data_IF_150296754445
#
_entry.id   IF_150296754445
#
_cell.length_a   1.000
_cell.length_b   1.000
_cell.length_c   1.000
_cell.angle_alpha   90.00
_cell.angle_beta   90.00
_cell.angle_gamma   90.00
#
_symmetry.space_group_name_H-M   'P 1'
#
loop_
_entity.id
_entity.type
_entity.pdbx_description
1 polymer ?
#
# COMPACT_ATOMS: atom_id res chain seq x y z
N UNK A 1 -12.81 -21.89 16.18
CA UNK A 1 -12.87 -20.99 15.41
C UNK A 1 -11.19 -20.79 15.05
N UNK A 2 -10.86 -20.54 14.02
CA UNK A 2 -9.80 -20.28 13.60
C UNK A 2 -9.53 -18.79 12.73
N UNK A 3 -8.01 -18.32 13.19
CA UNK A 3 -8.13 -17.10 12.69
C UNK A 3 -8.34 -17.23 11.19
N UNK A 4 -8.05 -15.68 10.37
CA UNK A 4 -8.19 -15.85 8.97
C UNK A 4 -6.83 -15.48 8.62
N UNK A 5 -6.46 -16.48 7.65
CA UNK A 5 -5.22 -16.46 6.90
C UNK A 5 -4.89 -15.12 6.28
N UNK A 6 -3.73 -14.94 6.44
CA UNK A 6 -3.65 -13.79 5.69
C UNK A 6 -2.12 -13.76 4.99
N UNK A 7 -2.39 -14.45 3.46
CA UNK A 7 -0.87 -14.48 3.17
C UNK A 7 -0.47 -13.28 1.82
N UNK A 8 0.93 -12.96 2.46
CA UNK A 8 1.38 -11.75 1.88
C UNK A 8 2.09 -11.98 0.67
N UNK A 9 2.31 -10.89 -0.01
CA UNK A 9 3.02 -10.57 -1.58
C UNK A 9 4.45 -10.96 -1.20
N UNK A 10 5.44 -11.26 -1.54
CA UNK A 10 6.25 -11.34 -1.52
C UNK A 10 7.08 -10.02 -2.38
N UNK A 11 6.23 -9.33 -2.80
CA UNK A 11 6.28 -7.97 -3.79
C UNK A 11 6.31 -7.12 -2.09
N UNK A 12 5.84 -7.47 -1.37
CA UNK A 12 5.86 -6.11 0.06
C UNK A 12 7.36 -5.24 -0.31
N UNK A 13 7.38 -4.38 0.40
CA UNK A 13 8.84 -3.94 0.31
C UNK A 13 8.54 -2.20 1.09
N UNK A 14 9.95 -2.05 1.20
CA UNK A 14 10.09 -0.27 1.96
C UNK A 14 10.53 -0.09 0.65
N UNK A 15 9.70 1.52 0.53
CA UNK A 15 10.55 2.29 -0.20
C UNK A 15 11.28 3.57 0.65
N UNK A 16 12.29 4.16 0.17
CA UNK A 16 12.45 5.08 1.61
C UNK A 16 13.24 6.31 0.07
N UNK A 17 13.10 7.63 0.45
CA UNK A 17 13.08 8.93 -0.79
C UNK A 17 12.52 9.97 -0.40
N UNK A 18 13.23 11.11 -0.23
CA UNK A 18 12.80 12.53 -0.40
C UNK A 18 12.50 12.77 1.02
N UNK A 19 13.51 11.98 2.09
CA UNK A 19 13.85 12.43 3.32
C UNK A 19 12.68 11.57 3.93
N UNK A 20 11.93 10.64 3.48
CA UNK A 20 11.28 9.74 3.92
C UNK A 20 11.02 8.18 3.57
N UNK A 21 10.03 7.53 4.43
CA UNK A 21 9.99 6.11 3.99
C UNK A 21 8.84 5.72 3.95
N UNK A 22 8.15 4.33 3.06
CA UNK A 22 7.01 4.21 3.18
C UNK A 22 7.12 2.38 3.27
N UNK A 23 6.26 1.85 3.97
CA UNK A 23 5.87 0.38 3.56
C UNK A 23 5.05 -0.24 2.99
N UNK A 24 5.20 -0.83 2.06
CA UNK A 24 4.54 -1.35 0.35
C UNK A 24 3.78 -2.74 1.30
N UNK A 25 2.84 -2.86 1.36
CA UNK A 25 2.19 -4.17 2.11
C UNK A 25 1.24 -4.59 0.74
N UNK A 26 1.08 -5.90 0.83
CA UNK A 26 0.26 -6.11 -0.32
C UNK A 26 -0.18 -8.08 -0.05
N UNK A 27 -1.28 -7.76 0.17
CA UNK A 27 -1.81 -9.32 0.70
C UNK A 27 -3.18 -10.03 0.30
N UNK A 28 -3.53 -10.68 0.79
CA UNK A 28 -5.04 -11.37 0.47
C UNK A 28 -5.52 -12.29 1.72
N UNK A 29 -6.27 -12.18 1.96
CA UNK A 29 -7.12 -13.82 2.81
C UNK A 29 -7.17 -14.95 1.96
N UNK A 30 -6.91 -15.71 2.48
CA UNK A 30 -6.79 -17.54 2.03
C UNK A 30 -8.47 -17.95 1.03
N UNK A 31 -9.23 -17.09 1.47
CA UNK A 31 -10.49 -17.37 0.31
C UNK A 31 -10.91 -16.41 -0.59
N UNK A 32 -9.82 -14.95 -0.91
CA UNK A 32 -10.21 -14.05 -1.34
C UNK A 32 -9.25 -14.02 -2.42
N UNK A 33 -10.10 -13.68 -3.79
CA UNK A 33 -9.13 -13.92 -4.87
C UNK A 33 -8.58 -12.85 -5.60
N UNK A 34 -8.68 -11.42 -4.67
CA UNK A 34 -8.46 -10.30 -4.80
C UNK A 34 -6.40 -9.90 -3.82
N UNK A 35 -6.03 -8.64 -4.22
CA UNK A 35 -4.74 -8.49 -3.41
C UNK A 35 -5.45 -7.13 -2.94
N UNK A 36 -4.85 -6.72 -1.22
CA UNK A 36 -5.29 -5.62 -1.09
C UNK A 36 -4.01 -4.70 -1.14
N UNK A 37 -3.96 -3.77 -1.34
CA UNK A 37 -2.66 -2.68 -1.31
C UNK A 37 -2.76 -1.93 0.15
N UNK A 38 -1.87 -1.70 0.88
CA UNK A 38 -1.60 -0.75 2.06
C UNK A 38 -0.43 -0.22 1.99
N UNK A 39 -0.07 0.98 2.37
CA UNK A 39 0.93 1.77 2.18
C UNK A 39 0.87 2.44 4.16
N UNK A 40 2.41 2.06 4.43
CA UNK A 40 2.21 2.44 5.64
C UNK A 40 3.36 3.49 5.87
N UNK A 41 3.37 4.87 6.06
CA UNK A 41 4.02 5.84 6.38
C UNK A 41 4.88 5.59 7.70
N UNK A 42 6.00 6.24 8.14
CA UNK A 42 6.63 6.60 9.25
C UNK A 42 5.89 6.71 10.56
N UNK A 43 5.00 7.35 10.23
CA UNK A 43 3.95 7.60 11.53
C UNK A 43 2.97 6.89 11.67
N UNK A 44 3.06 5.21 11.21
CA UNK A 44 2.21 4.32 11.25
C UNK A 44 0.38 4.72 10.63
N UNK A 45 0.44 5.96 9.62
CA UNK A 45 -0.91 6.41 9.18
C UNK A 45 -0.86 5.46 7.79
N UNK A 46 -1.77 5.20 7.75
CA UNK A 46 -1.82 3.64 6.17
C UNK A 46 -2.89 4.21 5.28
N UNK A 47 -2.65 4.27 3.91
CA UNK A 47 -3.88 4.26 2.94
C UNK A 47 -3.66 3.04 2.20
N UNK A 48 -5.02 2.36 2.50
CA UNK A 48 -6.01 0.83 1.68
C UNK A 48 -6.48 1.89 0.51
N UNK A 49 -6.01 0.71 -0.77
CA UNK A 49 -7.14 1.17 -1.75
C UNK A 49 -8.37 0.56 -1.72
N UNK A 50 -9.72 0.67 -2.03
CA UNK A 50 -10.57 0.19 -1.69
C UNK A 50 -11.14 -1.44 -2.56
N UNK A 51 -10.36 -0.95 -3.33
CA UNK A 51 -10.44 -2.18 -4.74
C UNK A 51 -9.70 -3.24 -4.44
N UNK A 52 -9.79 -3.96 -4.68
CA UNK A 52 -8.53 -5.65 -4.56
C UNK A 52 -8.11 -5.26 -5.96
N UNK A 53 -7.20 -5.90 -6.08
CA UNK A 53 -6.40 -5.82 -7.60
C UNK A 53 -6.12 -6.92 -7.99
N UNK A 54 -6.14 -7.88 -9.15
CA UNK A 54 -6.06 -8.94 -10.14
C UNK A 54 -4.92 -9.75 -8.89
N UNK A 55 -3.89 -8.93 -9.11
CA UNK A 55 -2.46 -9.52 -8.83
C UNK A 55 -2.12 -8.82 -8.08
N UNK A 56 -0.60 -9.13 -7.39
CA UNK A 56 -0.10 -8.13 -6.57
C UNK A 56 1.10 -7.67 -6.84
N UNK A 57 1.60 -7.80 -8.24
CA UNK A 57 2.32 -7.02 -9.23
C UNK A 57 1.33 -5.66 -10.03
N UNK A 58 0.28 -5.90 -9.96
CA UNK A 58 -0.77 -4.86 -10.15
C UNK A 58 -0.92 -3.92 -9.01
N UNK A 59 -0.69 -4.45 -7.90
CA UNK A 59 -1.04 -3.54 -6.74
C UNK A 59 0.54 -2.88 -6.83
N UNK A 60 1.54 -3.58 -7.02
CA UNK A 60 2.71 -2.85 -7.15
C UNK A 60 2.96 -1.66 -7.74
N UNK A 61 2.56 -1.88 -8.95
CA UNK A 61 2.36 -1.04 -10.19
C UNK A 61 2.06 0.18 -10.00
N UNK A 62 1.10 0.66 -9.18
CA UNK A 62 -0.05 1.35 -8.69
C UNK A 62 0.53 1.94 -7.59
N UNK A 63 1.53 1.65 -6.93
CA UNK A 63 1.94 2.73 -5.61
C UNK A 63 3.50 3.18 -7.32
N UNK A 64 4.22 2.43 -7.69
CA UNK A 64 4.93 2.80 -8.05
C UNK A 64 4.62 3.83 -8.85
N UNK A 65 3.27 4.07 -9.69
CA UNK A 65 3.00 4.55 -10.29
C UNK A 65 2.65 6.46 -9.81
N UNK A 66 2.19 6.23 -8.26
CA UNK A 66 1.71 7.13 -7.64
C UNK A 66 2.83 7.81 -7.27
N UNK A 67 4.29 6.96 -7.14
CA UNK A 67 5.69 7.83 -6.53
C UNK A 67 6.37 8.68 -7.74
N UNK A 68 5.84 8.21 -9.08
CA UNK A 68 6.61 8.64 -10.36
C UNK A 68 5.47 9.77 -10.34
N UNK A 69 4.42 10.18 -10.53
CA UNK A 69 3.86 11.11 -10.61
C UNK A 69 3.81 12.31 -9.52
N UNK A 70 3.44 11.68 -8.13
CA UNK A 70 2.97 12.49 -7.17
C UNK A 70 4.04 12.36 -5.99
N UNK A 71 5.23 11.53 -6.52
CA UNK A 71 6.32 11.78 -5.44
C UNK A 71 5.49 10.29 -4.33
N UNK A 72 6.89 9.81 -3.29
CA UNK A 72 6.72 9.51 -2.26
C UNK A 72 5.77 9.94 -0.88
N UNK A 73 6.43 11.28 -0.99
CA UNK A 73 5.57 12.21 -0.14
C UNK A 73 4.34 12.44 -0.17
N UNK A 74 3.45 12.23 -1.10
CA UNK A 74 2.05 11.99 -1.80
C UNK A 74 1.36 11.34 -0.44
N UNK A 75 1.90 10.03 -0.52
CA UNK A 75 0.91 9.10 0.79
C UNK A 75 1.16 9.65 2.17
N UNK A 76 1.69 10.93 2.41
CA UNK A 76 1.95 11.41 3.70
C UNK A 76 1.19 12.74 4.17
N UNK A 77 1.03 13.32 2.89
CA UNK A 77 0.41 14.71 3.05
C UNK A 77 -1.06 14.39 1.91
N UNK A 78 -1.67 13.04 1.71
CA UNK A 78 -2.89 13.01 1.44
C UNK A 78 -4.03 13.35 2.34
N UNK A 79 -3.79 13.39 3.56
CA UNK A 79 -4.62 13.59 4.44
C UNK A 79 -4.85 14.75 4.85
N UNK A 80 -3.32 15.56 4.69
CA UNK A 80 -2.86 16.84 5.06
C UNK A 80 -4.22 17.57 4.48
N UNK A 81 -4.47 17.49 3.00
CA UNK A 81 -4.98 18.29 2.16
C UNK A 81 -6.61 17.90 2.08
N UNK A 82 -6.61 17.08 2.91
CA UNK A 82 -7.72 16.80 3.03
C UNK A 82 -8.58 17.68 4.12
N UNK A 83 -7.88 18.36 4.50
CA UNK A 83 -8.55 19.54 5.28
C UNK A 83 -8.92 20.18 4.33
N UNK A 84 -8.48 20.68 3.48
CA UNK A 84 -9.27 22.29 3.43
C UNK A 84 -10.70 21.98 2.74
#
# INVERSE_FOLDING_TARGET
>A
MSDPVVIMSPLCREIAGDGTKIQIDIYHGEDDPGWVLEVIDEENASTVWDDPFDTDQESLNEVMEVIERDGIRSFLEGDSEAMH
#
